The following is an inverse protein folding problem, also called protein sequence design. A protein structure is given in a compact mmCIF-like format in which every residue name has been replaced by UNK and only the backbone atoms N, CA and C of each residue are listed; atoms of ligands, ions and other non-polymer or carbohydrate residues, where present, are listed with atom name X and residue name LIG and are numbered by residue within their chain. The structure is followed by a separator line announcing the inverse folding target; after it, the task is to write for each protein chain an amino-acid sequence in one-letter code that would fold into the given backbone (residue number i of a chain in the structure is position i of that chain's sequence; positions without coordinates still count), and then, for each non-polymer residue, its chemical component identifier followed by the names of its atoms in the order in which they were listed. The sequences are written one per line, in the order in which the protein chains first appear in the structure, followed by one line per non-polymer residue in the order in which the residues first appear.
data_IF_263965689417
#
_entry.id   IF_263965689417
#
_cell.length_a   1.000
_cell.length_b   1.000
_cell.length_c   1.000
_cell.angle_alpha   90.00
_cell.angle_beta   90.00
_cell.angle_gamma   90.00
#
_symmetry.space_group_name_H-M   'P 1'
#
loop_
_entity.id
_entity.type
_entity.pdbx_description
1 polymer ?
#
# COMPACT_ATOMS: atom_id res chain seq x y z
N UNK A 1 0.00 -37.02 -51.44
CA UNK A 1 0.49 -37.20 -50.36
C UNK A 1 0.50 -35.74 -49.65
N UNK A 2 -0.02 -34.85 -50.21
CA UNK A 2 -0.03 -33.45 -49.74
C UNK A 2 -0.86 -32.84 -49.03
N UNK A 3 -2.43 -33.45 -48.75
CA UNK A 3 -3.60 -32.71 -48.72
C UNK A 3 -3.17 -33.46 -46.83
N UNK A 4 -3.01 -34.59 -46.60
CA UNK A 4 -3.00 -34.92 -45.36
C UNK A 4 -2.11 -33.66 -44.32
N UNK A 5 -1.00 -34.08 -44.43
CA UNK A 5 0.42 -32.84 -44.05
C UNK A 5 -0.78 -31.54 -43.74
N UNK A 6 -1.03 -31.00 -44.38
CA UNK A 6 -2.12 -29.10 -44.32
C UNK A 6 -3.17 -29.27 -44.01
N UNK A 7 -3.93 -30.53 -43.89
CA UNK A 7 -4.68 -30.61 -42.25
C UNK A 7 -4.30 -30.70 -40.67
N UNK A 8 -3.23 -31.64 -40.87
CA UNK A 8 -2.30 -31.94 -39.96
C UNK A 8 -1.86 -30.53 -38.99
N UNK A 9 -1.00 -30.04 -39.91
CA UNK A 9 -0.52 -28.62 -39.56
C UNK A 9 -1.60 -27.55 -39.06
N UNK A 10 -2.59 -27.28 -40.01
CA UNK A 10 -4.07 -26.33 -39.19
C UNK A 10 -4.50 -27.46 -37.85
N UNK A 11 -4.43 -28.91 -38.36
CA UNK A 11 -4.63 -29.06 -36.82
C UNK A 11 -3.86 -28.61 -35.35
N UNK A 12 -2.67 -28.80 -35.91
CA UNK A 12 -1.74 -28.06 -34.58
C UNK A 12 -1.59 -26.94 -34.36
N UNK A 13 -2.26 -25.39 -35.20
CA UNK A 13 -2.49 -24.26 -35.32
C UNK A 13 -3.59 -24.27 -34.36
N UNK A 14 -4.76 -24.73 -34.54
CA UNK A 14 -6.14 -24.79 -33.37
C UNK A 14 -5.53 -25.25 -32.19
N UNK A 15 -4.92 -26.23 -31.90
CA UNK A 15 -4.35 -26.98 -30.63
C UNK A 15 -3.90 -26.09 -29.44
N UNK A 16 -3.56 -24.67 -29.87
CA UNK A 16 -2.93 -23.38 -28.76
C UNK A 16 -4.15 -22.44 -28.94
N UNK A 17 -5.22 -22.98 -28.72
CA UNK A 17 -6.22 -22.26 -27.96
C UNK A 17 -5.65 -22.64 -26.36
N UNK A 18 -4.99 -21.87 -25.82
CA UNK A 18 -5.06 -21.59 -24.50
C UNK A 18 -5.95 -21.86 -23.63
N UNK A 19 -6.35 -23.11 -23.13
CA UNK A 19 -7.52 -22.96 -22.28
C UNK A 19 -7.33 -22.12 -21.37
N UNK A 20 -7.69 -20.80 -21.32
CA UNK A 20 -7.73 -20.04 -19.71
C UNK A 20 -8.65 -20.62 -19.42
N UNK A 21 -7.83 -21.37 -17.84
CA UNK A 21 -8.64 -21.67 -17.01
C UNK A 21 -9.90 -21.27 -16.78
N UNK A 22 -11.07 -21.10 -16.58
CA UNK A 22 -12.00 -20.12 -15.91
C UNK A 22 -11.33 -19.34 -14.66
N UNK A 23 -10.43 -19.79 -13.60
CA UNK A 23 -9.69 -19.37 -12.54
C UNK A 23 -8.67 -18.08 -13.03
N UNK A 24 -8.06 -18.42 -14.27
CA UNK A 24 -7.66 -17.19 -14.52
C UNK A 24 -8.18 -16.02 -15.25
N UNK A 25 -9.14 -16.31 -15.74
CA UNK A 25 -10.50 -15.62 -16.13
C UNK A 25 -11.00 -15.11 -15.19
N UNK A 26 -11.27 -15.66 -14.01
CA UNK A 26 -12.28 -14.70 -12.87
C UNK A 26 -11.07 -13.98 -11.98
N UNK A 27 -9.74 -14.69 -11.93
CA UNK A 27 -8.61 -13.38 -11.33
C UNK A 27 -8.01 -12.49 -11.98
N UNK A 28 -8.58 -12.24 -13.80
CA UNK A 28 -8.48 -10.98 -14.66
C UNK A 28 -9.82 -9.99 -14.09
N UNK A 29 -10.92 -10.85 -14.23
CA UNK A 29 -12.59 -9.45 -13.66
C UNK A 29 -11.50 -9.48 -12.53
N UNK A 30 -11.56 -10.05 -11.45
CA UNK A 30 -11.59 -9.54 -10.36
C UNK A 30 -10.37 -8.33 -10.25
N UNK A 31 -9.24 -8.87 -10.78
CA UNK A 31 -8.40 -7.78 -10.72
C UNK A 31 -8.93 -6.27 -11.56
N UNK A 32 -9.37 -6.44 -12.33
CA UNK A 32 -9.81 -5.12 -13.13
C UNK A 32 -11.04 -4.50 -12.70
N UNK A 33 -11.52 -5.00 -11.79
CA UNK A 33 -12.91 -4.44 -10.98
C UNK A 33 -12.01 -3.86 -9.85
N UNK A 34 -11.09 -4.80 -8.78
CA UNK A 34 -10.70 -4.20 -7.99
C UNK A 34 -9.60 -2.40 -7.98
N UNK A 35 -9.14 -3.07 -9.36
CA UNK A 35 -8.27 -1.48 -9.77
C UNK A 35 -9.47 -0.20 -9.99
N UNK A 36 -10.75 -0.59 -10.84
CA UNK A 36 -11.08 0.41 -11.06
C UNK A 36 -11.39 1.18 -10.06
N UNK A 37 -12.05 0.12 -8.86
CA UNK A 37 -12.51 0.90 -7.63
C UNK A 37 -11.44 1.45 -6.94
N UNK A 38 -10.13 0.62 -6.79
CA UNK A 38 -8.58 1.83 -6.29
C UNK A 38 -8.84 3.18 -6.82
N UNK A 39 -8.84 3.04 -8.43
CA UNK A 39 -8.87 4.56 -8.61
C UNK A 39 -9.79 5.76 -8.69
N UNK A 40 -11.10 4.73 -8.73
CA UNK A 40 -12.47 5.79 -8.75
C UNK A 40 -12.13 6.01 -6.97
N UNK A 41 -11.73 5.40 -5.83
CA UNK A 41 -11.78 6.12 -4.33
C UNK A 41 -10.17 6.81 -4.19
N UNK A 42 -9.54 6.81 -5.32
CA UNK A 42 -8.27 7.47 -5.07
C UNK A 42 -8.83 9.18 -6.00
N UNK A 43 -9.22 8.74 -7.06
CA UNK A 43 -9.94 10.42 -7.73
C UNK A 43 -10.76 10.52 -6.61
N UNK A 44 -11.88 10.19 -6.32
CA UNK A 44 -12.95 10.73 -5.10
C UNK A 44 -11.96 11.59 -3.76
N UNK A 45 -11.02 10.88 -3.64
CA UNK A 45 -10.15 11.53 -2.12
C UNK A 45 -9.81 12.73 -2.79
N UNK A 46 -8.99 12.61 -3.74
CA UNK A 46 -8.29 13.71 -4.37
C UNK A 46 -9.29 14.86 -5.15
N UNK A 47 -10.53 14.69 -5.11
CA UNK A 47 -11.29 15.39 -5.57
C UNK A 47 -12.13 16.18 -4.29
N UNK A 48 -12.23 15.46 -3.05
CA UNK A 48 -12.74 15.61 -2.06
C UNK A 48 -11.45 16.32 -0.90
N UNK A 49 -10.79 16.54 -1.31
CA UNK A 49 -9.42 16.85 -0.43
C UNK A 49 -9.34 15.75 0.92
N UNK A 50 -9.78 14.37 0.82
CA UNK A 50 -10.06 13.52 1.91
C UNK A 50 -8.81 13.03 2.20
N UNK A 51 -7.57 12.92 1.55
CA UNK A 51 -6.21 12.32 1.00
C UNK A 51 -5.95 11.69 2.43
N UNK A 52 -5.77 12.55 3.99
CA UNK A 52 -5.42 11.85 4.92
C UNK A 52 -6.45 11.14 5.69
N UNK A 53 -7.76 10.77 5.19
CA UNK A 53 -8.98 10.12 6.54
C UNK A 53 -9.29 8.95 5.11
N UNK A 54 -9.17 9.37 3.84
CA UNK A 54 -9.53 7.89 3.09
C UNK A 54 -7.84 6.91 2.88
N UNK A 55 -6.98 7.60 3.34
CA UNK A 55 -5.19 7.32 3.03
C UNK A 55 -5.68 6.04 3.36
N UNK A 56 -6.40 5.26 4.82
CA UNK A 56 -6.06 3.78 5.07
C UNK A 56 -6.83 2.72 4.58
N UNK A 57 -8.27 3.41 3.66
CA UNK A 57 -8.80 2.94 2.73
C UNK A 57 -7.94 2.85 1.62
N UNK A 58 -7.69 3.63 0.98
CA UNK A 58 -7.10 3.36 -0.51
C UNK A 58 -6.16 2.35 -1.05
N UNK A 59 -5.22 1.72 -0.03
CA UNK A 59 -4.90 0.20 -0.46
C UNK A 59 -5.50 -0.95 -0.08
N UNK A 60 -6.41 -1.00 0.50
CA UNK A 60 -8.04 -2.19 0.94
C UNK A 60 -8.01 -2.69 -0.36
N UNK A 61 -8.58 -2.28 -1.33
CA UNK A 61 -8.71 -3.37 -2.81
C UNK A 61 -7.56 -4.12 -3.42
N UNK A 62 -6.11 -3.45 -3.51
CA UNK A 62 -4.83 -3.65 -3.67
C UNK A 62 -4.54 -5.47 -2.70
N UNK A 63 -4.94 -4.80 -1.52
CA UNK A 63 -4.71 -5.84 -0.37
C UNK A 63 -5.55 -6.76 -0.65
N UNK A 64 -7.24 -6.89 -1.03
CA UNK A 64 -8.02 -7.64 -1.09
C UNK A 64 -7.64 -8.75 -2.59
N UNK A 65 -7.33 -8.19 -4.08
CA UNK A 65 -6.19 -8.77 -4.46
C UNK A 65 -5.45 -9.82 -4.47
N UNK A 66 -4.55 -9.28 -3.05
CA UNK A 66 -3.23 -10.39 -3.04
C UNK A 66 -3.88 -11.17 -2.44
N UNK A 67 -4.99 -11.06 -1.36
CA UNK A 67 -5.35 -12.36 -0.47
C UNK A 67 -6.28 -13.36 -1.18
N UNK A 68 -6.92 -12.63 -2.34
CA UNK A 68 -7.76 -13.76 -3.17
C UNK A 68 -6.84 -14.65 -4.39
N UNK A 69 -6.47 -13.50 -4.79
CA UNK A 69 -5.96 -14.03 -6.46
C UNK A 69 -4.29 -14.10 -6.53
N UNK A 70 -4.01 -14.46 -5.03
CA UNK A 70 -2.46 -13.88 -5.09
C UNK A 70 -1.35 -12.65 -5.25
N UNK A 71 0.04 -12.89 -4.99
CA UNK A 71 0.48 -11.62 -5.55
C UNK A 71 0.44 -11.05 -6.48
N UNK A 72 0.82 -11.81 -7.34
CA UNK A 72 0.82 -11.01 -8.77
C UNK A 72 -0.49 -10.56 -9.14
N UNK A 73 -1.85 -10.92 -8.74
CA UNK A 73 -2.74 -10.03 -9.04
C UNK A 73 -2.48 -8.90 -7.78
N UNK A 74 -1.98 -8.30 -7.31
CA UNK A 74 -2.10 -7.31 -5.94
C UNK A 74 -1.11 -6.01 -7.12
N UNK A 75 -0.12 -6.60 -7.57
CA UNK A 75 1.20 -6.57 -8.47
C UNK A 75 0.38 -5.89 -10.10
N UNK A 76 -0.37 -6.55 -10.65
CA UNK A 76 -1.32 -6.10 -11.61
C UNK A 76 -2.32 -5.06 -11.24
N UNK A 77 -2.87 -5.21 -10.01
CA UNK A 77 -4.08 -4.10 -9.82
C UNK A 77 -3.62 -2.99 -9.99
N UNK A 78 -2.15 -2.83 -8.62
CA UNK A 78 -1.93 -1.46 -8.19
C UNK A 78 -1.50 -1.09 -10.27
N UNK A 79 -0.49 -1.76 -11.02
CA UNK A 79 -0.22 -1.34 -12.30
C UNK A 79 -1.52 -0.95 -12.76
N UNK A 80 -2.43 -1.79 -12.93
CA UNK A 80 -3.66 -1.08 -13.62
C UNK A 80 -4.19 0.09 -13.21
N UNK A 81 -4.23 0.44 -11.66
CA UNK A 81 -4.68 1.25 -10.82
C UNK A 81 -4.25 2.42 -11.37
N UNK A 82 -2.44 2.69 -11.31
CA UNK A 82 -1.76 3.50 -12.00
C UNK A 82 -1.94 4.21 -13.24
N UNK A 83 -1.91 3.15 -14.20
CA UNK A 83 -2.19 2.72 -15.66
C UNK A 83 -3.75 4.51 -15.49
N UNK A 84 -4.81 4.01 -15.06
CA UNK A 84 -5.74 4.36 -15.01
C UNK A 84 -6.01 5.85 -14.64
N UNK A 85 -5.37 6.08 -13.12
CA UNK A 85 -4.85 7.40 -12.78
C UNK A 85 -3.86 8.03 -13.93
N UNK A 86 -3.24 7.41 -14.50
CA UNK A 86 -2.65 8.20 -15.26
C UNK A 86 -3.02 8.83 -16.38
N UNK A 87 -4.41 8.06 -16.92
CA UNK A 87 -5.44 8.51 -18.24
C UNK A 87 -6.63 9.83 -17.50
N UNK A 88 -6.59 9.22 -16.31
CA UNK A 88 -7.89 10.46 -15.14
C UNK A 88 -7.62 11.72 -15.16
N UNK A 89 -6.23 11.65 -14.37
CA UNK A 89 -5.55 12.12 -13.41
C UNK A 89 -3.94 13.21 -13.89
N UNK A 90 -3.65 12.47 -14.73
CA UNK A 90 -2.24 12.51 -15.28
C UNK A 90 -1.08 11.59 -14.69
N UNK A 91 -0.03 11.90 -15.21
CA UNK A 91 1.53 11.44 -14.55
C UNK A 91 1.48 11.51 -12.98
N UNK A 92 1.42 12.80 -12.53
CA UNK A 92 2.09 13.47 -11.22
C UNK A 92 1.11 12.79 -10.34
N UNK A 93 -0.50 12.51 -10.63
CA UNK A 93 -1.05 12.00 -9.91
C UNK A 93 -0.99 10.67 -9.70
N UNK A 94 -0.91 10.04 -10.67
CA UNK A 94 -0.45 8.67 -10.88
C UNK A 94 1.05 8.15 -10.03
N UNK A 95 2.13 8.97 -10.39
CA UNK A 95 3.28 8.29 -9.78
C UNK A 95 3.06 8.45 -7.98
N UNK A 96 2.50 9.89 -7.69
CA UNK A 96 2.32 9.99 -6.29
C UNK A 96 1.11 9.07 -5.65
N UNK A 97 -0.09 8.25 -6.11
CA UNK A 97 -0.56 7.08 -5.83
C UNK A 97 0.65 6.03 -5.90
N UNK A 98 0.86 5.33 -6.92
CA UNK A 98 2.02 4.58 -6.57
C UNK A 98 3.11 4.52 -5.82
N UNK A 99 3.90 5.71 -5.54
CA UNK A 99 4.80 6.01 -4.02
C UNK A 99 3.91 5.93 -3.41
N UNK A 100 2.72 6.43 -2.72
CA UNK A 100 2.29 6.87 -1.36
C UNK A 100 1.56 5.93 -0.80
N UNK A 101 0.42 4.92 -1.65
CA UNK A 101 -0.30 3.86 -1.54
C UNK A 101 -0.30 2.91 -2.06
N UNK A 102 0.49 2.34 -3.60
CA UNK A 102 0.25 1.15 -3.97
C UNK A 102 1.43 0.35 -3.75
N UNK A 103 2.45 1.09 -3.88
CA UNK A 103 3.94 -0.14 -3.72
C UNK A 103 3.72 -0.49 -2.10
N UNK A 104 2.99 0.82 -1.39
CA UNK A 104 2.96 -0.12 -0.13
C UNK A 104 1.60 -1.19 0.72
N UNK A 105 0.83 -0.96 -0.26
CA UNK A 105 -0.66 -2.48 -0.37
C UNK A 105 -0.20 -3.18 -0.86
N UNK A 106 0.79 -3.40 -2.74
CA UNK A 106 1.43 -4.59 -2.88
C UNK A 106 2.30 -5.53 -1.84
N UNK A 107 2.81 -4.41 -1.40
CA UNK A 107 3.99 -5.22 -0.28
C UNK A 107 3.61 -5.74 1.15
N UNK A 108 2.64 -5.15 1.04
CA UNK A 108 1.77 -5.70 2.60
C UNK A 108 1.26 -6.84 2.14
N UNK A 109 0.00 -6.75 1.39
CA UNK A 109 -0.49 -7.52 0.52
C UNK A 109 -0.04 -8.64 0.25
N UNK A 110 1.38 -8.93 -0.34
CA UNK A 110 2.28 -9.93 -0.74
C UNK A 110 3.44 -10.73 1.04
N UNK A 111 3.37 -9.66 1.53
CA UNK A 111 3.97 -10.46 3.03
C UNK A 111 2.56 -10.71 3.93
N UNK A 112 1.65 -10.30 3.63
CA UNK A 112 0.69 -11.66 4.33
C UNK A 112 0.18 -12.92 3.63
N UNK A 113 0.56 -12.73 2.13
CA UNK A 113 0.14 -13.84 1.76
C UNK A 113 1.42 -14.89 1.72
N UNK A 114 2.64 -14.61 2.09
CA UNK A 114 3.77 -15.32 2.70
C UNK A 114 3.59 -15.32 4.09
N UNK A 115 2.95 -15.27 4.79
CA UNK A 115 2.93 -15.02 6.43
C UNK A 115 3.78 -14.98 6.90
N UNK A 116 4.26 -13.46 6.96
CA UNK A 116 5.95 -12.48 7.36
C UNK A 116 4.89 -12.95 9.30
N UNK A 117 5.97 -12.58 9.75
CA UNK A 117 5.52 -12.38 11.43
C UNK A 117 5.38 -11.14 10.91
N UNK A 118 4.33 -10.51 12.01
CA UNK A 118 3.85 -9.59 12.35
C UNK A 118 4.60 -7.98 12.48
N UNK A 119 5.75 -8.22 13.28
CA UNK A 119 6.79 -7.27 13.17
C UNK A 119 7.84 -7.00 12.59
N UNK A 120 7.90 -7.89 11.52
CA UNK A 120 9.20 -7.95 10.26
C UNK A 120 7.93 -6.62 9.39
N UNK A 121 6.86 -7.72 9.04
CA UNK A 121 5.89 -6.84 7.81
C UNK A 121 5.68 -5.65 8.39
N UNK A 122 5.54 -5.07 9.76
CA UNK A 122 5.52 -3.58 9.93
C UNK A 122 6.77 -2.70 10.07
N UNK A 123 7.82 -3.02 9.89
CA UNK A 123 8.80 -2.38 10.26
C UNK A 123 9.52 -2.48 8.72
N UNK A 124 9.20 -3.53 7.59
CA UNK A 124 9.04 -3.25 6.11
C UNK A 124 8.28 -2.31 5.60
N UNK A 125 7.16 -2.31 5.87
CA UNK A 125 6.23 -1.54 5.61
C UNK A 125 6.36 0.05 6.08
N UNK A 126 6.95 0.13 7.18
CA UNK A 126 7.16 1.88 7.44
C UNK A 126 8.42 2.44 7.02
N UNK A 127 9.25 1.47 6.71
CA UNK A 127 10.74 1.64 6.00
C UNK A 127 10.33 2.11 4.42
N UNK A 128 9.24 1.19 3.75
CA UNK A 128 8.65 1.15 2.46
C UNK A 128 7.99 3.06 2.43
N UNK A 129 7.05 3.26 3.82
CA UNK A 129 6.00 3.98 3.72
C UNK A 129 7.28 5.47 3.87
N UNK A 130 8.11 5.64 4.29
CA UNK A 130 8.99 6.52 4.62
C UNK A 130 10.23 6.63 3.57
N UNK A 131 9.94 5.70 2.59
CA UNK A 131 10.54 5.96 1.25
C UNK A 131 10.01 6.27 -0.21
N UNK A 132 8.37 6.07 0.27
CA UNK A 132 7.65 6.30 -0.33
C UNK A 132 7.36 7.86 -0.45
N UNK A 133 7.16 8.57 0.92
CA UNK A 133 7.19 9.79 1.27
C UNK A 133 8.30 10.66 1.14
N UNK A 134 9.67 10.05 1.18
CA UNK A 134 10.90 10.67 0.59
C UNK A 134 10.88 10.88 -0.75
N UNK A 135 10.09 9.94 -1.86
CA UNK A 135 10.34 9.96 -2.93
C UNK A 135 9.32 10.65 -3.20
N UNK A 136 8.04 11.26 -2.75
CA UNK A 136 6.89 12.51 -2.86
C UNK A 136 7.22 13.43 -2.96
N UNK A 137 8.34 13.53 -1.82
CA UNK A 137 9.04 15.00 -1.41
C UNK A 137 10.14 15.55 -2.36
N UNK A 138 10.52 14.83 -3.25
CA UNK A 138 11.58 14.63 -4.45
C UNK A 138 10.69 14.65 -5.65
N UNK A 139 9.65 13.66 -5.89
CA UNK A 139 8.74 14.58 -6.80
C UNK A 139 8.29 15.88 -6.62
N UNK A 140 7.96 16.31 -6.05
CA UNK A 140 7.23 17.64 -5.24
C UNK A 140 8.35 18.78 -6.03
N UNK A 141 9.36 18.14 -5.17
CA UNK A 141 10.67 19.42 -5.07
C UNK A 141 11.09 19.51 -6.81
N UNK A 142 10.77 18.63 -7.53
CA UNK A 142 11.46 18.74 -9.28
C UNK A 142 10.34 19.49 -9.78
N UNK A 143 8.91 19.22 -9.08
CA UNK A 143 7.67 19.82 -10.10
C UNK A 143 7.75 21.58 -9.76
N UNK A 144 7.95 21.91 -8.51
CA UNK A 144 8.04 23.31 -7.69
C UNK A 144 9.21 23.52 -8.80
N UNK A 145 10.21 23.21 -8.90
CA UNK A 145 11.54 23.77 -9.12
C UNK A 145 11.89 24.52 -7.73
N UNK A 146 11.50 23.83 -6.38
CA UNK A 146 11.79 24.22 -5.45
C UNK A 146 12.83 23.28 -4.58
N UNK A 147 13.90 23.09 -3.66
CA UNK A 147 14.14 22.46 -2.64
C UNK A 147 13.27 22.14 -1.47
N UNK A 148 12.00 21.85 -1.73
CA UNK A 148 11.07 21.34 -0.47
C UNK A 148 11.70 20.50 0.65
N UNK A 149 12.63 19.90 0.80
CA UNK A 149 13.60 19.82 1.72
C UNK A 149 13.99 20.49 2.97
N UNK A 150 15.02 21.56 2.10
CA UNK A 150 15.23 22.65 2.49
C UNK A 150 14.25 23.71 3.13
N UNK A 151 13.10 23.60 2.98
CA UNK A 151 11.69 24.88 2.97
C UNK A 151 11.30 23.47 4.27
N UNK A 152 11.06 22.76 4.43
CA UNK A 152 10.60 21.64 5.72
C UNK A 152 12.21 21.42 7.07
N UNK A 153 13.32 22.06 6.42
CA UNK A 153 14.68 21.95 7.01
C UNK A 153 13.91 23.59 8.08
N UNK A 154 14.16 24.63 7.18
CA UNK A 154 14.01 25.73 7.89
C UNK A 154 12.71 26.26 8.69
N UNK A 155 11.35 25.38 8.28
CA UNK A 155 9.96 25.27 8.97
C UNK A 155 9.84 24.87 10.45
N UNK A 156 10.86 23.30 10.49
CA UNK A 156 11.45 22.68 11.78
C UNK A 156 12.45 23.72 12.42
N UNK A 157 13.50 24.44 11.90
CA UNK A 157 14.23 25.08 12.62
C UNK A 157 13.59 26.20 13.60
N UNK A 158 13.01 26.92 12.77
CA UNK A 158 11.62 28.07 13.26
C UNK A 158 11.04 27.56 14.31
N UNK A 159 10.38 26.87 14.20
CA UNK A 159 9.71 25.84 15.26
C UNK A 159 10.27 25.86 16.37
N UNK A 160 11.34 25.41 16.42
CA UNK A 160 12.68 25.24 17.64
C UNK A 160 13.07 26.39 18.21
N UNK A 161 13.36 26.95 16.87
CA UNK A 161 13.49 28.47 17.82
C UNK A 161 12.55 29.10 18.39
N UNK A 162 11.81 29.12 18.32
CA UNK A 162 10.23 29.43 18.85
C UNK A 162 10.05 29.21 20.01
N UNK A 163 10.24 27.77 20.10
CA UNK A 163 9.78 26.80 21.45
C UNK A 163 11.23 26.98 22.65
N UNK A 164 12.36 27.32 21.90
CA UNK A 164 13.46 27.24 22.78
C UNK A 164 13.54 28.58 23.12
N UNK A 165 12.99 29.92 22.62
CA UNK A 165 12.52 31.46 22.86
C UNK A 165 11.42 31.07 24.48
N UNK A 166 10.37 30.60 23.87
CA UNK A 166 9.51 30.04 24.92
C UNK A 166 10.07 29.93 26.24
N UNK A 167 10.50 28.60 26.25
CA UNK A 167 11.44 27.86 27.54
C UNK A 167 12.61 29.15 27.97
N UNK A 168 12.79 29.50 27.70
CA UNK A 168 13.86 30.87 28.02
C UNK A 168 15.11 30.13 27.83
N UNK A 169 15.64 29.15 26.89
CA UNK A 169 16.80 28.15 26.40
C UNK A 169 17.25 28.69 25.51
N UNK A 170 19.11 29.60 25.63
CA UNK A 170 19.60 29.78 24.38
C UNK A 170 20.49 29.07 23.68
N UNK A 171 19.72 28.25 22.66
CA UNK A 171 20.13 27.39 22.13
C UNK A 171 19.57 27.17 20.57
N UNK A 172 20.00 27.07 19.97
CA UNK A 172 20.29 26.78 17.94
C UNK A 172 20.95 24.73 18.18
N UNK A 173 19.67 24.40 17.84
CA UNK A 173 20.18 23.21 17.38
C UNK A 173 20.67 23.02 15.84
N UNK A 174 21.30 22.12 15.84
CA UNK A 174 22.40 21.99 14.90
C UNK A 174 21.70 21.29 13.56
N UNK A 175 21.91 21.80 12.16
CA UNK A 175 21.46 21.35 11.08
C UNK A 175 21.34 19.78 10.88
N UNK A 176 22.19 18.97 11.08
CA UNK A 176 22.25 17.49 11.55
C UNK A 176 21.46 16.78 12.75
N UNK A 177 21.20 17.45 13.57
CA UNK A 177 20.00 17.09 14.96
C UNK A 177 18.85 17.24 13.73
N UNK A 178 18.68 18.47 13.59
CA UNK A 178 17.35 18.69 12.66
C UNK A 178 16.67 17.69 11.63
N UNK A 179 17.97 17.53 11.01
CA UNK A 179 17.63 16.14 10.04
C UNK A 179 17.40 14.95 10.21
N UNK A 180 17.92 14.60 11.51
CA UNK A 180 18.34 13.13 12.48
C UNK A 180 16.63 12.95 13.19
N UNK A 181 16.04 14.35 13.58
CA UNK A 181 14.81 14.34 14.09
C UNK A 181 13.65 14.23 13.31
N UNK A 182 14.04 14.82 12.00
CA UNK A 182 12.78 14.60 11.13
C UNK A 182 12.90 13.21 10.36
N UNK A 183 14.07 12.32 10.15
CA UNK A 183 13.73 11.12 9.61
C UNK A 183 13.72 10.28 10.78
N UNK A 184 14.08 10.55 12.22
CA UNK A 184 13.20 9.55 13.08
C UNK A 184 11.29 10.33 13.50
N UNK A 185 11.12 11.26 13.11
CA UNK A 185 9.43 11.40 13.18
C UNK A 185 9.03 11.12 11.78
N UNK A 186 9.60 11.02 10.64
CA UNK A 186 9.02 10.10 9.70
C UNK A 186 8.96 8.48 9.92
N UNK A 187 9.57 8.24 10.49
CA UNK A 187 9.80 6.81 10.78
C UNK A 187 9.25 6.37 11.71
N UNK A 188 8.72 7.27 12.98
CA UNK A 188 7.89 6.92 13.64
C UNK A 188 6.09 7.07 12.96
N UNK A 189 6.32 7.79 12.36
CA UNK A 189 4.86 8.51 11.63
C UNK A 189 4.55 6.82 10.86
N UNK A 190 5.81 6.58 10.37
CA UNK A 190 5.33 5.13 9.26
C UNK A 190 5.00 3.92 10.00
N UNK A 191 5.59 3.79 11.22
CA UNK A 191 5.44 2.77 11.65
C UNK A 191 3.81 2.53 12.44
N UNK A 192 3.75 3.80 13.03
CA UNK A 192 2.18 4.07 13.71
C UNK A 192 0.94 3.70 12.24
N UNK A 193 1.36 4.44 11.57
CA UNK A 193 0.78 4.11 10.37
C UNK A 193 0.50 3.10 9.65
N UNK A 194 1.40 2.25 9.33
CA UNK A 194 1.36 0.63 8.98
C UNK A 194 1.06 -0.07 10.02
N UNK A 195 1.41 -0.08 11.55
CA UNK A 195 0.74 -0.47 12.29
C UNK A 195 -1.03 -0.48 12.74
N UNK A 196 -1.36 0.85 12.14
CA UNK A 196 -2.87 0.87 12.55
C UNK A 196 -3.64 0.42 11.28
N UNK A 197 -3.13 0.85 9.88
CA UNK A 197 -3.60 -0.73 8.94
C UNK A 197 -3.40 -1.38 9.02
N UNK A 198 -2.38 -2.53 9.65
CA UNK A 198 -2.56 -3.64 10.05
C UNK A 198 -3.66 -4.49 11.01
N UNK A 199 -4.06 -3.31 11.73
CA UNK A 199 -4.97 -3.66 12.55
C UNK A 199 -6.53 -3.73 12.05
N UNK A 200 -6.36 -2.36 11.30
CA UNK A 200 -7.42 -2.21 10.33
C UNK A 200 -8.04 -3.10 9.38
N UNK A 201 -6.61 -3.87 8.69
CA UNK A 201 -6.85 -4.25 7.20
C UNK A 201 -7.12 -6.22 8.37
N UNK A 202 -6.70 -6.50 9.20
CA UNK A 202 -6.80 -7.33 10.01
C UNK A 202 -8.28 -7.88 10.32
N UNK A 203 -8.76 -6.65 10.82
CA UNK A 203 -10.06 -7.10 11.14
C UNK A 203 -11.42 -6.75 9.86
N UNK A 204 -11.00 -6.04 8.55
CA UNK A 204 -12.17 -6.19 7.74
C UNK A 204 -11.38 -7.48 6.68
N UNK A 205 -10.56 -7.72 6.72
CA UNK A 205 -9.98 -9.30 6.00
C UNK A 205 -10.52 -10.22 6.84
N UNK A 206 -10.15 -10.51 7.60
CA UNK A 206 -10.79 -11.37 9.04
C UNK A 206 -12.47 -11.06 8.73
N UNK A 207 -13.30 -10.36 8.88
CA UNK A 207 -14.47 -10.67 8.48
C UNK A 207 -15.06 -11.37 7.36
N UNK A 208 -14.25 -11.02 6.45
CA UNK A 208 -14.25 -11.53 5.09
C UNK A 208 -14.17 -13.27 4.79
N UNK A 209 -13.39 -13.62 6.21
CA UNK A 209 -12.96 -15.12 6.12
C UNK A 209 -11.67 -15.16 5.43
N UNK A 210 -10.90 -14.18 5.12
CA UNK A 210 -9.50 -14.62 5.08
C UNK A 210 -8.85 -15.09 6.00
N UNK A 211 -7.63 -15.94 6.38
CA UNK A 211 -6.72 -16.47 7.39
C UNK A 211 -5.66 -15.63 7.19
N UNK A 212 -5.53 -14.63 8.15
CA UNK A 212 -4.60 -13.60 8.58
C UNK A 212 -3.44 -13.96 9.40
N UNK A 213 -2.19 -14.44 9.24
CA UNK A 213 -1.36 -14.69 11.03
C UNK A 213 -1.99 -14.45 11.96
N UNK A 214 -1.21 -14.61 13.12
CA UNK A 214 -1.65 -14.65 13.73
C UNK A 214 -1.51 -13.60 14.82
N UNK A 215 -2.54 -12.54 15.48
CA UNK A 215 -2.11 -11.57 15.64
C UNK A 215 -1.25 -11.28 17.00
N UNK A 216 -0.84 -10.46 17.68
CA UNK A 216 0.04 -10.41 18.78
C UNK A 216 -0.88 -10.35 19.83
N UNK A 217 -0.44 -11.43 21.24
CA UNK A 217 -1.42 -11.22 22.18
C UNK A 217 -2.22 -10.19 23.16
N UNK A 218 -1.34 -9.48 22.79
CA UNK A 218 -1.71 -8.03 23.32
C UNK A 218 -2.62 -6.96 22.46
N UNK A 219 -2.72 -7.20 20.90
CA UNK A 219 -3.40 -6.50 19.95
C UNK A 219 -5.09 -7.52 20.07
N UNK A 220 -4.68 -8.49 19.92
CA UNK A 220 -5.74 -9.84 20.21
C UNK A 220 -6.80 -9.76 21.08
N UNK A 221 -6.22 -8.86 22.26
CA UNK A 221 -6.82 -9.00 23.78
C UNK A 221 -8.08 -7.53 23.77
N UNK A 222 -7.71 -6.22 22.83
CA UNK A 222 -7.81 -5.22 22.33
C UNK A 222 -9.29 -5.07 21.22
N UNK A 223 -8.79 -5.81 20.34
CA UNK A 223 -9.76 -5.88 19.03
C UNK A 223 -10.30 -6.86 18.91
N UNK A 224 -10.46 -7.65 19.51
CA UNK A 224 -11.55 -8.94 20.21
C UNK A 224 -11.89 -8.97 21.33
N UNK A 225 -12.37 -8.06 22.35
CA UNK A 225 -12.46 -8.27 23.66
C UNK A 225 -13.98 -8.24 24.09
N UNK A 226 -14.73 -8.14 23.01
CA UNK A 226 -16.33 -7.46 22.62
C UNK A 226 -16.40 -9.09 21.85
N UNK A 227 -15.95 -9.90 21.19
CA UNK A 227 -16.25 -11.11 20.40
C UNK A 227 -16.22 -12.23 20.83
N UNK A 228 -17.27 -13.02 21.09
CA UNK A 228 -17.71 -14.29 21.27
C UNK A 228 -16.74 -15.03 20.71
N UNK A 229 -15.62 -15.59 21.32
CA UNK A 229 -14.83 -16.76 20.72
C UNK A 229 -15.51 -18.07 20.06
N UNK A 230 -15.51 -17.96 18.77
CA UNK A 230 -16.00 -19.36 18.31
C UNK A 230 -14.86 -20.67 18.61
N UNK A 231 -15.18 -21.55 19.23
CA UNK A 231 -14.36 -22.74 19.38
C UNK A 231 -13.72 -22.82 18.63
N UNK A 232 -12.34 -23.10 18.67
CA UNK A 232 -11.70 -23.37 17.55
C UNK A 232 -11.96 -24.88 17.21
N UNK A 233 -11.82 -24.86 16.15
CA UNK A 233 -12.12 -26.68 15.88
C UNK A 233 -10.91 -27.40 15.62
N UNK A 234 -10.75 -28.15 16.35
CA UNK A 234 -9.20 -29.72 16.37
C UNK A 234 -8.71 -29.14 18.08
N UNK A 235 -8.88 -29.66 19.00
CA UNK A 235 -8.47 -30.50 20.08
C UNK A 235 -9.16 -31.06 20.20
N UNK A 236 -10.06 -32.49 20.03
CA UNK A 236 -9.71 -33.57 20.23
C UNK A 236 -8.85 -34.87 19.87
#
# INVERSE_FOLDING_TARGET
MGVCSVLQQFSCIHVQQETYSLEDTKALVETAMLSAVSGLAFLLSTLLKLDNSLGYFLPLPIAIAACRSGVSAAWYTMLATAFLLLVLLGPLRAITYVLMHGMLAAALGSMWVWQWPWSISIIAGAVLRMAGQLGYLVLSSLTMNENLFAVMLANVHNLLDRLSAALGSSGSASTLTISCMIFALLLVNGLCYVFLQHVIYHVILGSMGFKLGPLPGIVRKYVYAGVPQQPQPGKA
#
